data_IF_588059936515
#
_entry.id   IF_588059936515
#
_cell.length_a   1.000
_cell.length_b   1.000
_cell.length_c   1.000
_cell.angle_alpha   90.00
_cell.angle_beta   90.00
_cell.angle_gamma   90.00
#
_symmetry.space_group_name_H-M   'P 1'
#
loop_
_entity.id
_entity.type
_entity.pdbx_description
1 polymer ?
#
# COMPACT_ATOMS: atom_id res chain seq x y z
N UNK A 1 -12.10 1.90 18.95
CA UNK A 1 -11.16 1.49 17.63
C UNK A 1 -10.22 0.98 18.00
N UNK A 2 -10.18 -0.10 16.96
CA UNK A 2 -9.31 -1.30 17.10
C UNK A 2 -8.10 -0.90 17.03
N UNK A 3 -6.91 -0.93 17.88
CA UNK A 3 -5.59 -0.71 17.57
C UNK A 3 -4.75 -2.12 16.86
N UNK A 4 -3.81 -1.74 16.32
CA UNK A 4 -2.50 -2.28 16.00
C UNK A 4 -1.40 -2.16 16.45
N UNK A 5 -0.88 -2.99 16.54
CA UNK A 5 0.95 -2.50 16.57
C UNK A 5 1.98 -3.09 15.66
N UNK A 6 2.66 -2.33 14.96
CA UNK A 6 3.08 -2.67 14.23
C UNK A 6 5.17 -2.75 14.19
N UNK A 7 5.37 -3.23 13.40
CA UNK A 7 7.17 -3.13 13.16
C UNK A 7 7.41 -2.78 11.71
N UNK A 8 8.92 -2.40 12.26
CA UNK A 8 9.22 -2.36 10.36
C UNK A 8 9.92 -3.16 10.00
N UNK A 9 9.77 -3.81 8.91
CA UNK A 9 10.95 -4.78 8.69
C UNK A 9 12.25 -4.40 8.15
N UNK A 10 12.80 -3.53 8.56
CA UNK A 10 14.12 -2.67 8.85
C UNK A 10 14.67 -2.55 9.98
N UNK A 11 13.91 -2.42 11.13
CA UNK A 11 13.79 -1.92 12.29
C UNK A 11 13.45 -2.68 13.50
N UNK A 12 14.35 -3.15 14.09
CA UNK A 12 14.34 -4.39 15.28
C UNK A 12 13.90 -3.65 16.74
N UNK A 13 13.91 -2.79 17.13
CA UNK A 13 13.50 -2.07 18.02
C UNK A 13 12.08 -0.97 18.21
N UNK A 14 11.54 -0.34 17.01
CA UNK A 14 10.83 0.44 16.79
C UNK A 14 9.60 -0.19 16.67
N UNK A 15 8.72 -0.27 17.68
CA UNK A 15 7.07 -0.52 16.96
C UNK A 15 6.52 1.02 16.97
N UNK A 16 5.21 0.60 16.16
CA UNK A 16 4.13 1.51 16.01
C UNK A 16 2.65 1.46 16.18
N UNK A 17 1.82 2.57 16.70
CA UNK A 17 0.55 1.78 17.35
C UNK A 17 -0.34 2.66 16.12
N UNK A 18 -1.31 2.14 15.75
CA UNK A 18 -1.70 2.74 14.56
C UNK A 18 -3.37 2.11 14.53
N UNK A 19 -4.42 2.84 13.91
CA UNK A 19 -6.11 2.36 13.87
C UNK A 19 -6.16 1.50 12.60
N UNK A 20 -6.30 0.28 12.95
CA UNK A 20 -6.84 -0.88 12.11
C UNK A 20 -8.15 -0.45 11.02
N UNK A 21 -8.46 0.01 11.20
CA UNK A 21 -9.72 0.49 10.37
C UNK A 21 -8.90 1.97 9.14
N UNK A 22 -7.79 1.96 9.47
CA UNK A 22 -7.06 2.80 8.21
C UNK A 22 -6.68 1.84 7.25
N UNK A 23 -6.77 1.00 7.05
CA UNK A 23 -6.36 0.20 6.13
C UNK A 23 -7.38 -0.39 5.55
N UNK A 24 -7.11 -0.66 3.86
CA UNK A 24 -7.80 -1.34 2.68
C UNK A 24 -7.24 -2.21 1.80
N UNK A 25 -7.85 -3.01 1.37
CA UNK A 25 -7.03 -3.81 0.82
C UNK A 25 -7.41 -2.61 -0.53
N UNK A 26 -6.20 -2.75 -1.03
CA UNK A 26 -5.89 -1.69 -2.46
C UNK A 26 -4.91 -2.36 -3.40
N UNK A 27 -4.85 -1.87 -4.42
CA UNK A 27 -3.71 -2.80 -6.14
C UNK A 27 -2.16 -1.95 -4.99
N UNK A 28 -1.33 -2.84 -5.41
CA UNK A 28 0.02 -2.94 -4.70
C UNK A 28 0.44 -1.20 -5.59
N UNK A 29 -0.32 -1.86 -6.90
CA UNK A 29 1.05 0.00 -7.79
C UNK A 29 -0.29 1.00 -7.40
N UNK A 30 -0.87 1.09 -6.09
CA UNK A 30 -1.99 1.97 -5.90
C UNK A 30 -1.13 2.58 -4.67
N UNK A 31 -0.14 1.92 -4.30
CA UNK A 31 0.67 2.39 -2.84
C UNK A 31 2.16 2.91 -3.54
N UNK A 32 2.39 3.78 -2.18
CA UNK A 32 3.92 4.79 -2.53
C UNK A 32 4.62 3.93 -1.64
N UNK A 33 6.40 4.54 -2.23
CA UNK A 33 7.20 4.18 -1.80
C UNK A 33 8.18 4.98 -0.18
N UNK A 34 9.52 5.01 -0.38
CA UNK A 34 9.40 5.86 0.25
C UNK A 34 10.95 7.03 0.22
N UNK A 35 10.33 7.10 -0.97
CA UNK A 35 10.74 8.61 -1.78
C UNK A 35 9.46 9.39 -1.84
N UNK A 36 8.12 8.59 -1.99
CA UNK A 36 6.59 9.14 -2.57
C UNK A 36 6.23 8.80 -4.06
N UNK A 37 7.29 7.80 -4.44
CA UNK A 37 6.72 7.47 -5.97
C UNK A 37 5.87 6.33 -5.79
N UNK A 38 4.75 6.26 -6.72
CA UNK A 38 4.09 4.92 -7.26
C UNK A 38 4.84 3.81 -7.18
N UNK A 39 4.42 2.87 -6.77
CA UNK A 39 4.99 1.37 -6.80
C UNK A 39 4.61 1.31 -8.59
N UNK A 40 5.51 0.87 -8.78
CA UNK A 40 5.25 0.70 -10.56
C UNK A 40 4.62 -0.40 -10.91
N UNK A 41 3.55 -1.06 -11.73
CA UNK A 41 2.68 -2.19 -12.37
C UNK A 41 4.25 -3.45 -12.02
N UNK A 42 4.99 -3.05 -12.37
CA UNK A 42 6.10 -4.18 -12.58
C UNK A 42 6.48 -4.75 -11.02
N UNK A 43 7.28 -3.84 -10.57
CA UNK A 43 7.37 -4.09 -8.94
C UNK A 43 6.37 -4.39 -8.07
N UNK A 44 4.55 -4.18 -8.46
CA UNK A 44 4.18 -4.99 -7.88
C UNK A 44 3.53 -6.25 -8.67
N UNK A 45 4.23 -6.36 -9.32
CA UNK A 45 3.99 -7.77 -9.96
C UNK A 45 2.87 -8.06 -10.71
N UNK A 46 1.88 -6.93 -11.22
CA UNK A 46 0.58 -6.58 -11.92
C UNK A 46 0.25 -7.50 -13.26
N UNK A 47 0.08 -8.48 -13.73
CA UNK A 47 -0.31 -9.09 -15.13
C UNK A 47 -1.39 -8.21 -16.06
N UNK A 48 -0.87 -6.83 -16.27
CA UNK A 48 -1.51 -5.82 -16.88
C UNK A 48 -1.24 -5.39 -18.32
N UNK A 49 -2.02 -5.02 -19.34
CA UNK A 49 -1.30 -4.14 -20.04
C UNK A 49 0.03 -3.06 -19.76
N UNK A 50 -0.13 -2.45 -19.24
CA UNK A 50 0.59 -1.17 -18.61
C UNK A 50 1.64 -1.65 -18.25
N UNK A 51 1.54 -3.30 -17.52
CA UNK A 51 3.23 -3.71 -17.39
C UNK A 51 4.45 -4.18 -18.40
N UNK A 52 5.14 -3.49 -18.38
CA UNK A 52 6.35 -3.13 -19.82
C UNK A 52 6.73 -4.89 -19.77
N UNK A 53 6.70 -5.39 -18.62
CA UNK A 53 7.41 -7.28 -18.95
C UNK A 53 6.18 -8.09 -19.17
N UNK A 54 4.61 -7.59 -19.72
CA UNK A 54 3.70 -8.52 -20.20
C UNK A 54 3.32 -7.92 -21.51
N UNK A 55 4.69 -8.62 -22.72
CA UNK A 55 4.49 -8.08 -23.72
C UNK A 55 3.67 -9.27 -24.47
N UNK A 56 3.76 -10.91 -24.05
CA UNK A 56 2.71 -11.63 -24.73
C UNK A 56 1.22 -11.02 -24.26
N UNK A 57 0.70 -10.69 -23.04
CA UNK A 57 -0.68 -9.76 -23.03
C UNK A 57 -0.91 -8.99 -23.79
N UNK A 58 -0.36 -8.13 -24.08
CA UNK A 58 -0.64 -7.36 -25.23
C UNK A 58 -0.69 -7.94 -26.53
N UNK A 59 0.34 -8.97 -26.99
CA UNK A 59 -0.17 -10.14 -28.23
C UNK A 59 -1.47 -10.50 -28.37
N UNK A 60 -1.67 -10.98 -26.90
CA UNK A 60 -3.28 -11.76 -27.01
C UNK A 60 -4.13 -10.65 -27.19
N UNK A 61 -3.87 -9.53 -26.42
CA UNK A 61 -5.10 -8.89 -26.49
C UNK A 61 -5.51 -8.01 -27.48
N UNK A 62 -4.11 -7.60 -29.00
CA UNK A 62 -4.41 -7.23 -30.24
C UNK A 62 -5.20 -8.83 -30.77
N UNK A 63 -4.44 -9.26 -31.08
CA UNK A 63 -5.14 -11.02 -31.44
C UNK A 63 -6.71 -11.06 -31.35
N UNK A 64 -7.31 -10.97 -29.31
CA UNK A 64 -8.92 -11.09 -29.34
C UNK A 64 -10.06 -9.48 -29.93
N UNK A 65 -8.77 -8.28 -29.81
CA UNK A 65 -10.04 -7.34 -30.55
C UNK A 65 -9.84 -7.62 -32.05
N UNK A 66 -8.87 -8.43 -32.93
CA UNK A 66 -8.81 -8.89 -34.07
C UNK A 66 -9.97 -10.14 -34.50
N UNK A 67 -10.04 -10.94 -33.62
CA UNK A 67 -11.21 -11.99 -33.70
C UNK A 67 -12.82 -10.96 -33.28
N UNK A 68 -12.67 -10.20 -32.17
CA UNK A 68 -13.96 -9.64 -32.22
C UNK A 68 -14.11 -8.46 -33.06
N UNK A 69 -13.55 -9.03 -34.83
CA UNK A 69 -13.39 -7.79 -35.60
C UNK A 69 -13.58 -6.54 -35.95
N UNK A 70 -12.32 -6.09 -34.77
CA UNK A 70 -11.99 -4.97 -34.94
C UNK A 70 -10.83 -4.58 -36.15
N UNK A 71 -10.40 -3.80 -36.56
CA UNK A 71 -9.28 -3.20 -37.71
C UNK A 71 -8.06 -2.83 -36.57
N UNK A 72 -6.72 -3.91 -36.62
CA UNK A 72 -5.54 -4.14 -35.47
C UNK A 72 -4.53 -3.35 -36.52
N UNK A 73 -4.54 -3.25 -37.76
CA UNK A 73 -3.44 -3.31 -38.63
C UNK A 73 -3.06 -2.25 -38.04
N UNK A 74 -1.47 -1.90 -37.78
CA UNK A 74 -1.08 -0.56 -37.69
C UNK A 74 -1.18 0.20 -36.18
N UNK A 75 -1.79 -0.47 -35.66
CA UNK A 75 -2.32 0.09 -34.30
C UNK A 75 -1.24 -0.64 -32.84
N UNK A 76 -1.10 0.39 -31.86
CA UNK A 76 -0.51 -0.10 -30.97
C UNK A 76 -1.81 -0.89 -29.66
N UNK A 77 -1.55 -1.18 -29.19
CA UNK A 77 -2.25 -2.17 -27.72
C UNK A 77 -2.99 -0.76 -27.12
N UNK A 78 -2.39 0.61 -26.86
CA UNK A 78 -2.34 1.82 -26.38
C UNK A 78 -3.85 2.48 -27.18
N UNK A 79 -3.81 2.38 -28.38
CA UNK A 79 -4.77 3.03 -29.40
C UNK A 79 -5.94 2.41 -29.11
N UNK A 80 -6.12 1.20 -28.53
CA UNK A 80 -7.35 1.00 -28.15
C UNK A 80 -7.73 1.42 -26.74
N UNK A 81 -6.87 1.11 -26.18
CA UNK A 81 -6.94 1.46 -24.13
C UNK A 81 -7.96 3.11 -24.54
N UNK A 82 -6.83 4.06 -25.19
CA UNK A 82 -7.74 5.57 -25.25
C UNK A 82 -8.54 5.93 -26.23
N UNK A 83 -9.05 4.57 -27.27
CA UNK A 83 -10.23 4.71 -28.03
C UNK A 83 -10.72 5.16 -27.32
N UNK A 84 -12.09 6.56 -28.07
CA UNK A 84 -13.46 6.87 -27.87
C UNK A 84 -14.29 6.71 -28.33
N UNK A 85 -14.58 5.26 -29.46
CA UNK A 85 -15.13 4.37 -29.56
C UNK A 85 -15.87 3.27 -28.25
N UNK A 86 -17.10 3.64 -28.24
CA UNK A 86 -17.91 3.15 -26.88
C UNK A 86 -17.84 1.53 -27.27
N UNK A 87 -18.33 0.80 -28.41
CA UNK A 87 -17.85 -0.40 -28.57
C UNK A 87 -16.30 -1.64 -28.12
N UNK A 88 -15.47 -0.41 -28.50
CA UNK A 88 -14.06 -0.55 -28.17
C UNK A 88 -13.43 -0.59 -26.60
N UNK A 89 -14.47 0.45 -25.78
CA UNK A 89 -14.22 0.94 -24.25
C UNK A 89 -14.93 -0.22 -23.63
N UNK A 90 -16.14 -0.90 -23.98
CA UNK A 90 -16.88 -2.14 -24.05
C UNK A 90 -16.06 -2.95 -23.87
N UNK A 91 -15.21 -3.57 -24.85
CA UNK A 91 -14.19 -4.79 -25.25
C UNK A 91 -13.12 -4.48 -24.10
N UNK A 92 -12.81 -3.41 -24.09
CA UNK A 92 -12.04 -3.16 -23.33
C UNK A 92 -11.70 -3.59 -21.84
N UNK A 93 -13.10 -2.61 -20.88
CA UNK A 93 -12.97 -2.68 -19.83
C UNK A 93 -13.66 -4.42 -19.75
N UNK A 94 -14.27 -5.33 -20.51
CA UNK A 94 -14.53 -6.92 -20.01
C UNK A 94 -13.30 -7.70 -20.27
N UNK A 95 -12.52 -7.24 -21.18
CA UNK A 95 -11.07 -8.15 -21.61
C UNK A 95 -10.28 -7.75 -20.43
N UNK A 96 -10.62 -7.09 -20.04
CA UNK A 96 -9.46 -6.32 -19.07
C UNK A 96 -9.75 -7.49 -17.40
N UNK A 97 -11.11 -7.19 -16.90
CA UNK A 97 -12.09 -7.61 -15.68
C UNK A 97 -11.13 -9.34 -16.19
N UNK A 98 -11.61 -9.82 -17.52
CA UNK A 98 -11.13 -11.16 -17.18
C UNK A 98 -10.11 -11.67 -17.85
N UNK A 99 -9.05 -11.05 -17.54
CA UNK A 99 -7.31 -11.25 -18.02
C UNK A 99 -6.20 -10.60 -17.33
N UNK A 100 -6.48 -9.30 -16.43
CA UNK A 100 -6.04 -8.66 -15.76
C UNK A 100 -6.02 -9.45 -14.44
N UNK A 101 -4.93 -9.09 -13.95
CA UNK A 101 -4.50 -10.05 -12.90
C UNK A 101 -3.68 -8.72 -11.69
N UNK A 102 -4.22 -8.04 -10.53
CA UNK A 102 -3.58 -7.27 -9.85
C UNK A 102 -3.27 -7.23 -8.39
N UNK A 103 -2.03 -7.79 -8.04
CA UNK A 103 -1.27 -7.98 -7.01
C UNK A 103 -2.20 -7.08 -5.83
N UNK A 104 -3.08 -7.28 -4.82
CA UNK A 104 -3.70 -6.60 -3.72
C UNK A 104 -2.60 -6.68 -2.56
N UNK A 105 -2.53 -5.84 -1.59
CA UNK A 105 -2.41 -5.40 -0.79
C UNK A 105 -2.82 -4.89 0.55
N UNK A 106 -2.96 -4.78 1.73
CA UNK A 106 -3.63 -4.39 2.79
C UNK A 106 -2.84 -3.20 3.24
N UNK A 107 -3.11 -2.08 2.82
CA UNK A 107 -2.26 -0.82 2.66
C UNK A 107 -3.02 0.46 3.64
N UNK A 108 -2.14 1.41 4.09
CA UNK A 108 -2.89 2.71 4.37
C UNK A 108 -2.10 3.68 3.63
N UNK A 109 -2.49 4.44 2.59
CA UNK A 109 -1.97 6.18 1.76
C UNK A 109 -1.96 7.26 2.83
N UNK A 110 -0.96 7.70 3.01
CA UNK A 110 -0.95 8.77 3.27
C UNK A 110 -0.46 10.02 3.35
N UNK A 111 -0.57 11.67 3.43
CA UNK A 111 0.77 12.19 3.05
C UNK A 111 1.41 12.79 4.38
N UNK A 112 2.72 12.41 4.82
CA UNK A 112 3.39 12.40 5.68
C UNK A 112 3.77 14.33 5.88
N UNK A 113 3.15 15.11 5.18
CA UNK A 113 3.77 16.46 5.16
C UNK A 113 4.55 17.23 3.87
N UNK A 114 5.16 16.07 3.15
CA UNK A 114 6.26 16.41 2.14
C UNK A 114 6.10 15.42 0.96
N UNK A 115 5.75 14.12 1.08
CA UNK A 115 5.16 13.19 0.22
C UNK A 115 4.00 12.25 0.49
N UNK A 116 3.94 11.73 -0.77
CA UNK A 116 3.08 10.37 -0.77
C UNK A 116 3.55 9.39 0.29
N UNK A 117 2.87 8.47 1.09
CA UNK A 117 3.45 7.42 2.05
C UNK A 117 2.68 6.36 1.87
N UNK A 118 2.83 4.85 1.71
CA UNK A 118 1.81 4.11 2.33
C UNK A 118 2.84 3.51 3.47
N UNK A 119 1.76 2.68 4.31
CA UNK A 119 1.96 1.71 5.55
C UNK A 119 1.41 0.25 4.78
N UNK A 120 2.58 -0.56 4.20
CA UNK A 120 1.89 -2.14 3.18
C UNK A 120 1.84 -2.77 4.56
N UNK A 121 0.56 -3.77 4.86
CA UNK A 121 1.03 -5.04 5.58
C UNK A 121 1.21 -6.23 4.87
N UNK A 122 2.05 -6.97 4.40
CA UNK A 122 1.84 -8.39 3.98
C UNK A 122 2.21 -9.27 4.38
N UNK A 123 1.72 -10.62 4.41
CA UNK A 123 2.48 -11.78 4.76
C UNK A 123 2.86 -12.57 3.97
N UNK A 124 2.30 -12.32 2.40
CA UNK A 124 2.27 -12.85 1.16
C UNK A 124 2.85 -12.57 0.40
N UNK A 125 3.23 -11.00 0.28
CA UNK A 125 4.00 -10.61 -0.77
C UNK A 125 5.27 -10.55 -1.04
N UNK A 126 5.47 -10.51 -2.63
CA UNK A 126 7.43 -11.11 -2.65
C UNK A 126 7.98 -9.38 -1.86
N UNK A 127 9.29 -9.76 -1.30
CA UNK A 127 9.57 -8.72 -0.27
C UNK A 127 10.12 -7.49 -1.14
N UNK A 128 9.83 -6.71 -2.05
CA UNK A 128 10.56 -5.72 -2.61
C UNK A 128 9.32 -4.45 -2.11
N UNK A 129 7.90 -5.00 -1.27
CA UNK A 129 7.10 -3.91 -1.52
C UNK A 129 6.33 -3.80 0.21
N UNK A 130 6.57 -5.03 0.79
CA UNK A 130 6.28 -4.54 2.46
C UNK A 130 6.85 -3.83 3.47
N UNK A 131 6.54 -2.98 3.73
CA UNK A 131 7.12 -2.15 4.62
C UNK A 131 7.04 -2.52 6.26
N UNK A 132 5.80 -3.01 6.70
CA UNK A 132 5.35 -3.21 7.78
C UNK A 132 4.97 -4.99 8.22
N UNK A 133 5.00 -5.39 9.40
CA UNK A 133 4.68 -6.64 10.05
C UNK A 133 3.94 -6.26 11.13
N UNK A 134 3.03 -7.15 11.37
CA UNK A 134 2.09 -6.95 12.70
C UNK A 134 2.95 -7.51 13.86
N UNK A 135 3.08 -6.98 14.75
CA UNK A 135 3.81 -7.83 15.60
C UNK A 135 3.30 -9.09 16.91
N UNK A 136 3.40 -9.28 16.57
CA UNK A 136 3.36 -11.18 17.78
C UNK A 136 2.26 -10.35 19.04
N UNK A 137 1.04 -11.26 18.45
CA UNK A 137 -0.25 -11.26 19.15
C UNK A 137 -0.28 -10.71 20.87
N UNK A 138 1.07 -11.64 21.10
CA UNK A 138 1.34 -11.60 23.14
C UNK A 138 2.03 -10.10 23.30
N UNK A 139 2.71 -9.69 22.63
CA UNK A 139 3.84 -8.45 22.64
C UNK A 139 2.78 -7.04 22.23
N UNK A 140 2.00 -7.44 21.32
CA UNK A 140 0.95 -6.22 21.07
C UNK A 140 0.04 -6.21 22.03
N UNK A 141 -0.38 -6.80 23.10
CA UNK A 141 -1.26 -7.04 24.08
C UNK A 141 -0.73 -6.40 24.95
N UNK A 142 0.60 -6.75 25.54
CA UNK A 142 1.24 -5.65 26.27
C UNK A 142 1.80 -4.73 26.05
N UNK A 143 2.20 -4.06 24.71
CA UNK A 143 2.04 -2.78 24.38
C UNK A 143 0.53 -1.80 24.42
N UNK A 144 0.08 -2.34 24.04
CA UNK A 144 -1.28 -1.80 24.25
C UNK A 144 -2.31 -1.54 25.28
N UNK A 145 -1.46 -2.68 26.27
CA UNK A 145 -2.06 -2.41 27.46
C UNK A 145 -1.62 -1.34 28.11
N UNK A 146 -0.33 -0.52 27.87
CA UNK A 146 0.84 -0.21 28.70
C UNK A 146 0.32 1.12 28.40
N UNK A 147 0.34 1.39 26.98
CA UNK A 147 -0.47 2.57 26.33
C UNK A 147 -1.58 2.87 26.95
N UNK A 148 -2.81 1.86 27.12
CA UNK A 148 -4.14 2.71 27.56
C UNK A 148 -3.86 3.17 28.74
N UNK A 149 -2.86 2.94 29.62
CA UNK A 149 -2.40 3.56 31.35
C UNK A 149 -1.80 4.79 30.94
N UNK A 150 -0.79 4.86 30.18
CA UNK A 150 -0.79 6.82 29.53
C UNK A 150 -1.38 7.61 29.50
N UNK A 151 -0.75 8.59 30.32
CA UNK A 151 -1.39 10.00 30.21
C UNK A 151 0.01 11.05 29.86
N UNK A 152 -0.09 11.65 28.16
CA UNK A 152 1.63 12.28 27.72
C UNK A 152 1.66 13.31 28.40
N UNK A 153 2.72 13.83 28.66
CA UNK A 153 3.20 15.08 28.83
C UNK A 153 2.48 16.12 27.85
N UNK A 154 2.28 17.26 28.59
CA UNK A 154 2.50 18.15 27.65
C UNK A 154 3.93 18.66 26.66
N UNK A 155 3.38 18.55 25.18
CA UNK A 155 4.79 18.64 23.86
C UNK A 155 5.92 19.53 24.42
N UNK A 156 6.68 19.12 24.35
CA UNK A 156 8.48 20.20 23.93
C UNK A 156 9.08 19.60 22.95
N UNK A 157 8.91 20.87 22.33
CA UNK A 157 9.57 21.08 20.65
C UNK A 157 8.93 19.86 19.97
N UNK A 158 7.42 19.47 20.11
CA UNK A 158 6.66 18.85 19.04
C UNK A 158 6.74 17.55 19.33
N UNK A 159 7.47 17.23 20.37
CA UNK A 159 7.03 15.82 20.61
C UNK A 159 7.04 15.80 22.40
N UNK A 160 5.85 14.06 22.72
CA UNK A 160 5.90 14.06 23.94
C UNK A 160 6.35 12.58 24.55
N UNK A 161 6.64 12.40 26.16
CA UNK A 161 7.64 10.70 25.60
C UNK A 161 7.17 10.82 27.10
N UNK A 162 7.40 9.77 27.37
CA UNK A 162 6.48 9.07 28.34
C UNK A 162 6.78 7.22 28.67
N UNK A 163 7.37 7.17 29.99
CA UNK A 163 7.35 5.99 30.19
C UNK A 163 6.54 4.85 31.18
N UNK A 164 5.67 4.02 30.30
CA UNK A 164 4.74 3.11 31.03
C UNK A 164 5.33 1.73 31.00
N UNK A 165 5.47 0.54 31.85
CA UNK A 165 5.53 -0.95 31.73
C UNK A 165 6.95 -1.47 30.97
N UNK A 166 7.40 -0.88 30.94
CA UNK A 166 9.42 -0.94 30.44
C UNK A 166 9.23 -0.49 28.56
N UNK A 167 8.37 0.25 28.78
CA UNK A 167 7.96 0.89 27.05
C UNK A 167 8.08 2.32 26.95
N UNK A 168 8.83 2.91 26.25
CA UNK A 168 9.02 4.56 25.83
C UNK A 168 8.02 4.76 24.67
N UNK A 169 6.84 5.27 25.07
CA UNK A 169 5.74 6.08 24.47
C UNK A 169 6.18 7.43 23.85
N UNK A 170 6.28 7.35 22.52
CA UNK A 170 6.78 9.00 21.75
C UNK A 170 5.85 9.24 20.84
N UNK A 171 4.83 10.44 21.16
CA UNK A 171 4.01 10.85 20.16
C UNK A 171 4.54 12.78 19.55
N UNK A 172 4.30 12.54 18.12
CA UNK A 172 4.31 13.96 17.67
C UNK A 172 3.19 14.63 18.00
N UNK A 173 3.20 16.13 17.61
CA UNK A 173 2.57 16.80 17.61
C UNK A 173 2.02 17.15 15.30
N UNK A 174 3.10 16.74 14.64
CA UNK A 174 3.58 16.66 13.15
C UNK A 174 2.40 15.74 12.58
N UNK A 175 1.12 16.66 12.09
CA UNK A 175 0.06 15.97 11.32
C UNK A 175 0.50 14.79 10.31
N UNK A 176 1.70 14.49 9.65
CA UNK A 176 1.82 13.65 8.70
C UNK A 176 2.34 12.36 9.46
N UNK A 177 2.58 12.64 10.63
CA UNK A 177 2.30 10.79 11.35
C UNK A 177 1.56 9.92 11.17
N UNK A 178 0.98 8.62 10.47
CA UNK A 178 -0.20 8.25 10.57
C UNK A 178 -0.53 7.24 11.90
N UNK A 179 0.80 7.35 12.58
CA UNK A 179 0.74 6.68 13.85
C UNK A 179 0.49 7.87 14.84
N UNK A 180 -0.77 6.85 15.79
CA UNK A 180 -0.74 7.31 17.64
C UNK A 180 0.51 7.59 17.92
N UNK A 181 1.50 6.55 18.21
CA UNK A 181 2.71 6.82 18.96
C UNK A 181 3.71 5.47 18.09
N UNK A 182 4.89 6.63 18.10
CA UNK A 182 6.10 5.62 18.22
C UNK A 182 6.50 5.14 20.20
N UNK A 183 6.68 3.40 19.87
CA UNK A 183 7.14 2.76 20.76
C UNK A 183 8.88 2.07 21.21
N UNK A 184 9.07 2.39 22.12
CA UNK A 184 10.46 2.20 22.08
C UNK A 184 10.79 0.73 23.23
N UNK A 185 11.48 -0.26 22.86
CA UNK A 185 11.83 -1.38 24.14
C UNK A 185 12.81 -0.59 24.99
#
# INVERSE_FOLDING_TARGET
>A
MDLIVLKRNEEDNIMYIIEENKFETTRLSECYDKFGQKIGKENAEDYCLENSYCTELRERFLNDLQTAGFEVENKSWEDFVESDDNSIKEFVENWRDENEVYTEALAYNYWDGNNWRSVILDDDANGYSVNYEKVEQELAEQVLTAYKNVTFPDYKFGKSEVESDGFVFLKTQYPGDPFLTTVEL
#
